data_IF_585494543208
#
_entry.id   IF_585494543208
#
_cell.length_a   1.000
_cell.length_b   1.000
_cell.length_c   1.000
_cell.angle_alpha   90.00
_cell.angle_beta   90.00
_cell.angle_gamma   90.00
#
_symmetry.space_group_name_H-M   'P 1'
#
loop_
_entity.id
_entity.type
_entity.pdbx_description
1 polymer ?
#
# COMPACT_ATOMS: atom_id res chain seq x y z
N UNK A 1 -5.40 -17.15 18.28
CA UNK A 1 -6.38 -15.63 18.09
C UNK A 1 -5.73 -15.36 19.18
N UNK A 2 -5.37 -14.43 19.67
CA UNK A 2 -5.12 -13.36 20.86
C UNK A 2 -5.93 -12.14 20.84
N UNK A 3 -6.99 -12.00 21.95
CA UNK A 3 -7.28 -10.83 22.38
C UNK A 3 -6.32 -9.73 22.30
N UNK A 4 -6.30 -8.27 22.32
CA UNK A 4 -5.91 -7.02 22.67
C UNK A 4 -6.52 -6.47 23.66
N UNK A 5 -5.79 -6.58 25.15
CA UNK A 5 -5.87 -6.21 25.96
C UNK A 5 -6.18 -5.05 26.53
N UNK A 6 -5.18 -4.24 25.80
CA UNK A 6 -4.99 -2.51 26.32
C UNK A 6 -6.53 -1.86 25.40
N UNK A 7 -6.85 -1.04 26.07
CA UNK A 7 -7.31 -0.02 25.09
C UNK A 7 -6.84 1.50 26.05
N UNK A 8 -6.24 2.28 25.01
CA UNK A 8 -5.84 3.87 25.44
C UNK A 8 -6.26 4.98 24.12
N UNK A 9 -6.65 6.01 24.34
CA UNK A 9 -6.54 6.86 23.30
C UNK A 9 -7.40 6.86 22.13
N UNK A 10 -7.89 6.24 22.39
CA UNK A 10 -8.81 5.33 20.91
C UNK A 10 -8.20 4.40 20.25
N UNK A 11 -7.30 3.85 20.81
CA UNK A 11 -6.24 2.41 19.82
C UNK A 11 -6.04 1.25 21.19
N UNK A 12 -6.67 0.65 20.60
CA UNK A 12 -6.27 -0.82 20.65
C UNK A 12 -4.36 -1.69 21.21
N UNK A 13 -4.19 -2.21 21.84
CA UNK A 13 -2.92 -2.45 22.06
C UNK A 13 -2.23 -3.46 22.85
N UNK A 14 -1.44 -4.37 22.15
CA UNK A 14 -1.01 -5.48 22.90
C UNK A 14 0.23 -5.48 23.21
N UNK A 15 0.76 -6.90 23.74
CA UNK A 15 2.02 -7.24 23.51
C UNK A 15 2.27 -8.68 23.41
N UNK A 16 3.10 -9.23 22.80
CA UNK A 16 3.21 -10.87 22.08
C UNK A 16 4.78 -10.48 21.29
N UNK A 17 5.46 -11.80 21.93
CA UNK A 17 7.15 -12.02 21.12
C UNK A 17 6.79 -12.51 19.90
N UNK A 18 7.53 -12.22 19.12
CA UNK A 18 6.95 -12.03 17.61
C UNK A 18 8.41 -12.32 16.63
N UNK A 19 8.97 -12.57 15.24
CA UNK A 19 10.10 -12.42 15.04
C UNK A 19 9.74 -11.71 13.33
N UNK A 20 10.58 -11.29 12.81
CA UNK A 20 10.54 -10.71 11.67
C UNK A 20 10.28 -11.51 10.01
N UNK A 21 8.98 -11.37 10.15
CA UNK A 21 8.32 -12.17 8.99
C UNK A 21 7.45 -12.98 9.30
N UNK A 22 7.13 -12.40 10.65
CA UNK A 22 5.78 -13.32 11.50
C UNK A 22 4.52 -12.25 10.72
N UNK A 23 3.88 -13.34 10.29
CA UNK A 23 2.97 -12.96 9.57
C UNK A 23 1.14 -12.59 10.63
N UNK A 24 1.03 -11.72 10.17
CA UNK A 24 -0.47 -11.31 11.04
C UNK A 24 -1.44 -10.71 10.24
N UNK A 25 -2.63 -10.54 11.39
CA UNK A 25 -4.02 -9.75 10.99
C UNK A 25 -5.26 -9.77 11.92
N UNK A 26 -5.72 -8.64 11.77
CA UNK A 26 -6.94 -8.19 12.59
C UNK A 26 -7.94 -9.24 12.74
N UNK A 27 -9.06 -9.41 13.79
CA UNK A 27 -10.56 -9.25 13.52
C UNK A 27 -11.28 -8.43 14.43
N UNK A 28 -12.16 -7.67 13.78
CA UNK A 28 -12.29 -6.62 14.64
C UNK A 28 -13.95 -7.10 14.50
N UNK A 29 -14.39 -6.93 16.28
CA UNK A 29 -15.78 -7.06 17.06
C UNK A 29 -16.59 -5.62 17.36
N UNK A 30 -17.87 -5.74 16.69
CA UNK A 30 -18.50 -4.34 17.07
C UNK A 30 -20.26 -5.04 16.49
N UNK A 31 -20.92 -4.24 16.44
CA UNK A 31 -22.03 -3.40 16.18
C UNK A 31 -21.99 -3.97 14.48
N UNK A 32 -23.21 -4.58 14.14
CA UNK A 32 -23.84 -4.38 12.98
C UNK A 32 -24.48 -3.83 12.42
N UNK A 33 -24.48 -2.40 11.53
CA UNK A 33 -26.16 -1.30 11.43
C UNK A 33 -25.30 -0.80 10.12
N UNK A 34 -25.73 -1.31 8.84
CA UNK A 34 -25.92 -0.52 7.87
C UNK A 34 -26.17 0.51 7.70
N UNK A 35 -27.37 1.20 8.46
CA UNK A 35 -28.02 2.27 7.92
C UNK A 35 -27.08 3.66 8.17
N UNK A 36 -26.36 3.11 10.03
CA UNK A 36 -25.26 4.07 10.34
C UNK A 36 -23.92 3.80 9.85
N UNK A 37 -23.50 2.70 8.76
CA UNK A 37 -22.52 2.37 8.43
C UNK A 37 -21.75 1.48 9.42
N UNK A 38 -21.86 1.13 10.32
CA UNK A 38 -21.35 -0.24 11.14
C UNK A 38 -21.49 -1.42 10.49
N UNK A 39 -20.20 -1.57 10.20
CA UNK A 39 -19.76 -3.10 9.73
C UNK A 39 -18.85 -3.83 10.02
N UNK A 40 -19.00 -4.49 11.51
CA UNK A 40 -18.42 -4.96 11.71
C UNK A 40 -18.39 -6.24 11.83
N UNK A 41 -17.60 -7.12 11.10
CA UNK A 41 -17.60 -8.48 11.23
C UNK A 41 -16.41 -9.44 11.14
N UNK A 42 -16.08 -10.21 12.45
CA UNK A 42 -15.28 -11.41 12.93
C UNK A 42 -14.82 -12.07 12.04
N UNK A 43 -15.35 -12.63 11.03
CA UNK A 43 -15.45 -13.85 10.36
C UNK A 43 -14.72 -13.07 9.41
N UNK A 44 -14.37 -11.45 9.11
CA UNK A 44 -13.50 -11.28 7.62
C UNK A 44 -12.45 -10.80 8.49
N UNK A 45 -10.65 -11.76 8.29
CA UNK A 45 -9.71 -11.03 8.51
C UNK A 45 -9.39 -10.26 7.41
N UNK A 46 -8.74 -8.94 8.79
CA UNK A 46 -8.58 -7.27 8.28
C UNK A 46 -6.93 -7.29 8.09
N UNK A 47 -6.06 -6.73 6.72
CA UNK A 47 -4.96 -5.88 7.56
C UNK A 47 -4.89 -5.10 8.74
N UNK A 48 -3.69 -5.36 8.63
CA UNK A 48 -3.33 -3.64 10.02
C UNK A 48 -2.96 -2.96 8.71
N UNK A 49 -3.35 -1.37 9.15
CA UNK A 49 -3.30 -0.19 8.33
C UNK A 49 -1.95 0.41 8.16
N UNK A 50 -1.19 -0.08 9.77
CA UNK A 50 0.16 0.35 9.63
C UNK A 50 1.44 -1.14 8.89
N UNK A 51 0.98 -1.79 8.36
CA UNK A 51 1.46 -2.99 7.94
C UNK A 51 2.63 -2.24 6.87
N UNK A 52 4.33 -2.82 7.20
CA UNK A 52 5.13 -2.34 6.59
C UNK A 52 5.36 -2.92 5.70
N UNK A 53 5.20 -4.67 5.46
CA UNK A 53 5.05 -5.39 4.45
C UNK A 53 3.86 -6.11 4.31
N UNK A 54 3.30 -6.04 3.07
CA UNK A 54 1.96 -7.20 3.02
C UNK A 54 2.40 -8.27 2.48
N UNK A 55 1.98 -9.64 2.76
CA UNK A 55 2.82 -10.98 2.07
C UNK A 55 2.54 -11.33 0.22
N UNK A 56 1.13 -9.92 -0.39
CA UNK A 56 0.83 -10.40 -1.54
C UNK A 56 -0.37 -9.54 -2.07
N UNK A 57 -1.04 -9.87 -2.94
CA UNK A 57 -2.32 -9.45 -3.48
C UNK A 57 -3.35 -9.68 -2.94
N UNK A 58 -3.13 -11.13 -2.68
CA UNK A 58 -4.41 -12.15 -1.60
C UNK A 58 -5.04 -12.65 -3.56
N UNK A 59 -6.37 -13.01 -3.17
CA UNK A 59 -7.36 -13.97 -3.85
C UNK A 59 -8.60 -13.73 -3.93
N UNK A 60 -9.73 -13.15 -5.03
CA UNK A 60 -10.62 -12.50 -5.52
C UNK A 60 -11.37 -13.80 -5.20
N UNK A 61 -12.73 -13.41 -4.09
CA UNK A 61 -13.69 -14.53 -3.73
C UNK A 61 -15.23 -13.84 -2.92
N UNK A 62 -15.79 -14.47 -2.86
CA UNK A 62 -16.86 -13.56 -2.19
C UNK A 62 -17.06 -13.63 -0.98
N UNK A 63 -16.38 -14.03 -0.74
CA UNK A 63 -16.53 -14.10 1.02
C UNK A 63 -15.01 -13.32 1.27
N UNK A 64 -14.63 -12.63 0.79
CA UNK A 64 -14.00 -11.17 0.96
C UNK A 64 -15.23 -9.83 0.97
N UNK A 65 -16.54 -10.17 1.08
CA UNK A 65 -17.75 -9.40 0.77
C UNK A 65 -18.29 -9.45 2.49
N UNK A 66 -18.02 -8.53 2.77
CA UNK A 66 -18.98 -8.59 4.90
C UNK A 66 -20.45 -8.59 4.86
N UNK A 67 -20.85 -8.55 3.03
CA UNK A 67 -22.56 -8.61 3.17
C UNK A 67 -22.98 -10.21 2.28
N UNK A 68 -24.16 -10.71 2.81
CA UNK A 68 -24.67 -10.79 2.13
C UNK A 68 -25.29 -10.43 0.90
N UNK A 69 -26.44 -10.90 0.08
CA UNK A 69 -27.44 -10.10 -1.12
C UNK A 69 -28.50 -9.48 -0.08
N UNK A 70 -28.89 -10.02 0.80
CA UNK A 70 -29.44 -9.49 2.12
C UNK A 70 -29.29 -8.55 3.14
N UNK A 71 -27.84 -7.53 2.59
CA UNK A 71 -26.99 -6.88 3.21
C UNK A 71 -27.17 -7.44 4.97
N UNK A 72 -26.74 -9.30 5.21
CA UNK A 72 -26.62 -9.30 6.52
C UNK A 72 -25.30 -9.35 6.66
N UNK A 73 -24.59 -9.88 8.05
CA UNK A 73 -22.92 -10.03 8.21
C UNK A 73 -22.75 -11.60 7.54
N UNK A 74 -22.37 -11.52 6.39
CA UNK A 74 -21.50 -12.95 5.39
C UNK A 74 -21.09 -13.68 6.62
N UNK A 75 -21.33 -15.00 7.08
CA UNK A 75 -20.81 -15.99 7.89
C UNK A 75 -19.69 -16.39 7.75
N UNK A 76 -18.78 -16.64 6.34
CA UNK A 76 -17.83 -17.23 5.57
C UNK A 76 -16.49 -16.37 6.31
N UNK A 77 -15.22 -17.64 6.58
CA UNK A 77 -13.91 -16.64 6.97
C UNK A 77 -13.20 -16.40 5.51
N UNK A 78 -13.10 -15.43 4.73
CA UNK A 78 -11.84 -14.82 4.04
C UNK A 78 -10.39 -14.87 4.39
N UNK A 79 -10.41 -15.63 5.12
CA UNK A 79 -8.76 -15.57 6.20
C UNK A 79 -7.65 -16.33 4.67
N UNK A 80 -8.29 -17.27 3.94
CA UNK A 80 -7.60 -18.14 2.84
C UNK A 80 -7.54 -17.34 1.38
N UNK A 81 -7.93 -15.78 1.40
CA UNK A 81 -8.17 -14.94 0.62
C UNK A 81 -7.39 -13.83 1.04
N UNK A 82 -7.68 -13.45 1.73
CA UNK A 82 -6.97 -12.47 2.39
C UNK A 82 -5.44 -12.11 2.33
N UNK A 83 -4.14 -11.99 1.92
CA UNK A 83 -2.63 -11.80 2.39
C UNK A 83 -2.80 -11.57 3.85
N UNK A 84 -1.37 -11.52 4.37
CA UNK A 84 -1.06 -11.17 5.75
C UNK A 84 0.04 -10.12 5.87
N UNK A 85 -0.34 -9.12 6.87
CA UNK A 85 0.38 -8.06 7.33
C UNK A 85 1.52 -9.32 7.97
N UNK A 86 2.90 -8.41 7.40
CA UNK A 86 4.20 -9.06 7.84
C UNK A 86 4.67 -7.94 9.05
N UNK A 87 5.52 -8.39 10.28
CA UNK A 87 6.22 -7.94 10.81
C UNK A 87 7.75 -7.77 9.98
N UNK A 88 8.29 -6.20 9.88
CA UNK A 88 9.20 -5.96 9.42
C UNK A 88 10.42 -5.61 10.33
N UNK A 89 12.11 -5.98 10.13
CA UNK A 89 12.78 -5.76 10.73
C UNK A 89 13.28 -4.17 9.50
N UNK A 90 13.34 -3.22 10.51
CA UNK A 90 13.21 -1.66 9.90
C UNK A 90 14.82 -1.33 9.68
N UNK A 91 15.74 -2.27 9.95
CA UNK A 91 17.35 -2.21 9.78
C UNK A 91 17.81 -2.40 8.62
N UNK A 92 18.34 -1.33 8.41
CA UNK A 92 18.72 -1.34 6.38
C UNK A 92 20.46 -0.50 6.92
N UNK A 93 21.35 -0.57 6.64
CA UNK A 93 22.72 0.25 6.32
C UNK A 93 22.46 1.29 4.96
N UNK A 94 22.32 2.14 5.13
CA UNK A 94 21.93 3.49 4.22
C UNK A 94 23.73 3.55 3.36
N UNK A 95 24.72 3.18 4.48
CA UNK A 95 25.69 3.53 3.92
C UNK A 95 26.53 5.34 3.91
N UNK A 96 25.75 6.03 4.56
CA UNK A 96 25.63 7.50 4.95
C UNK A 96 24.93 7.84 3.88
N UNK A 97 24.34 7.44 3.25
CA UNK A 97 23.30 8.24 2.12
C UNK A 97 22.74 9.85 2.26
N UNK A 98 23.06 10.54 1.45
CA UNK A 98 21.95 11.94 1.56
C UNK A 98 21.40 12.13 0.45
N UNK A 99 19.96 12.88 0.70
CA UNK A 99 19.35 13.21 -0.67
C UNK A 99 19.34 14.08 -1.42
N UNK A 100 19.52 13.91 -2.76
CA UNK A 100 20.52 14.94 -3.73
C UNK A 100 20.28 16.47 -3.60
N UNK A 101 18.69 17.09 -3.12
CA UNK A 101 18.26 18.37 -3.33
C UNK A 101 18.55 19.02 -4.51
N UNK A 102 18.31 18.56 -5.67
CA UNK A 102 18.06 19.46 -6.86
C UNK A 102 17.25 20.58 -6.58
N UNK A 103 17.66 21.62 -6.91
CA UNK A 103 16.70 22.92 -6.75
C UNK A 103 15.92 22.61 -7.80
N UNK A 104 14.57 23.12 -7.89
CA UNK A 104 13.44 23.26 -8.25
C UNK A 104 13.62 23.55 -9.88
N UNK A 105 14.05 24.79 -10.30
CA UNK A 105 14.49 25.42 -11.33
C UNK A 105 15.82 24.45 -12.16
N UNK A 106 16.14 23.54 -11.63
CA UNK A 106 17.13 22.28 -12.46
C UNK A 106 16.43 21.01 -12.27
N UNK A 107 15.24 21.19 -12.17
CA UNK A 107 14.27 19.65 -11.91
C UNK A 107 13.97 19.48 -13.14
N UNK A 108 14.44 18.04 -13.78
CA UNK A 108 14.15 16.92 -14.35
C UNK A 108 13.40 16.01 -14.05
N UNK A 109 11.83 16.10 -14.26
CA UNK A 109 11.42 15.29 -13.55
C UNK A 109 11.01 13.50 -14.94
N UNK A 110 11.32 12.52 -14.63
CA UNK A 110 10.82 11.00 -15.16
C UNK A 110 9.99 10.72 -15.09
N UNK A 111 8.70 10.34 -14.89
CA UNK A 111 7.44 9.45 -14.92
C UNK A 111 8.15 8.28 -15.26
N UNK A 112 7.87 7.22 -14.61
CA UNK A 112 8.08 5.65 -14.93
C UNK A 112 7.35 4.92 -13.78
N UNK A 113 7.10 3.81 -14.79
CA UNK A 113 6.15 2.47 -14.02
C UNK A 113 7.58 1.47 -13.32
N UNK A 114 7.68 0.88 -11.96
CA UNK A 114 7.99 0.63 -11.50
C UNK A 114 8.23 -0.75 -12.57
N UNK A 115 7.47 -1.45 -12.87
CA UNK A 115 7.93 -2.83 -13.72
C UNK A 115 8.02 -2.59 -14.83
N UNK A 116 7.21 -1.56 -15.90
CA UNK A 116 7.32 -1.25 -17.37
C UNK A 116 8.84 -0.81 -17.85
N UNK A 117 9.73 0.39 -16.99
CA UNK A 117 10.73 0.49 -16.91
C UNK A 117 11.82 -0.27 -17.63
N UNK A 118 11.59 -1.47 -16.76
CA UNK A 118 12.72 -2.20 -16.94
C UNK A 118 12.05 -3.90 -17.53
N UNK A 119 11.31 -4.21 -17.89
CA UNK A 119 10.31 -5.75 -17.45
C UNK A 119 11.47 -6.09 -19.16
N UNK A 120 11.32 -5.46 -19.99
CA UNK A 120 12.07 -6.01 -21.48
C UNK A 120 13.81 -5.33 -21.66
N UNK A 121 14.25 -4.96 -20.65
CA UNK A 121 15.74 -4.21 -20.61
C UNK A 121 16.52 -5.08 -20.85
N UNK A 122 17.35 -5.29 -22.16
CA UNK A 122 18.11 -6.16 -22.93
C UNK A 122 19.10 -6.52 -22.02
N UNK A 123 20.12 -5.06 -21.50
CA UNK A 123 21.08 -5.68 -20.40
C UNK A 123 20.82 -6.16 -19.43
N UNK A 124 19.21 -6.27 -18.39
CA UNK A 124 19.30 -6.69 -17.27
C UNK A 124 18.94 -8.39 -17.57
N UNK A 125 19.93 -8.97 -16.25
CA UNK A 125 19.16 -10.22 -15.51
C UNK A 125 18.19 -10.24 -15.96
N UNK A 126 17.14 -11.57 -16.74
CA UNK A 126 15.72 -11.75 -16.31
C UNK A 126 15.03 -11.77 -15.22
N UNK A 127 15.94 -12.22 -14.38
CA UNK A 127 15.41 -12.33 -12.92
C UNK A 127 14.95 -11.11 -11.98
N UNK A 128 15.43 -9.96 -13.13
CA UNK A 128 15.72 -8.39 -12.36
C UNK A 128 14.71 -7.83 -13.06
N UNK A 129 14.88 -7.78 -13.91
CA UNK A 129 13.49 -7.05 -15.08
C UNK A 129 12.30 -6.84 -14.35
N UNK A 130 11.41 -5.52 -14.23
CA UNK A 130 10.43 -5.39 -13.59
C UNK A 130 10.25 -5.07 -12.12
N UNK A 131 11.03 -5.16 -11.51
CA UNK A 131 11.76 -5.01 -9.91
C UNK A 131 11.97 -3.69 -9.75
N UNK A 132 11.96 -3.26 -7.96
CA UNK A 132 12.90 -2.35 -7.89
C UNK A 132 13.90 -2.39 -7.72
N UNK A 133 14.59 -3.87 -7.88
CA UNK A 133 16.10 -3.92 -7.30
C UNK A 133 16.87 -3.14 -9.15
N UNK A 134 16.29 -3.45 -10.50
CA UNK A 134 16.16 -2.86 -11.30
C UNK A 134 16.34 -1.47 -11.67
N UNK A 135 15.79 -0.94 -11.00
CA UNK A 135 15.44 0.52 -10.82
C UNK A 135 16.71 1.28 -10.39
N UNK A 136 17.68 1.06 -9.31
CA UNK A 136 19.13 0.86 -9.17
C UNK A 136 19.95 0.52 -9.77
N UNK A 137 19.79 0.09 -11.14
CA UNK A 137 21.13 -0.98 -11.58
C UNK A 137 21.73 -0.25 -12.28
N UNK A 138 23.17 -0.38 -12.48
CA UNK A 138 23.55 0.47 -13.68
C UNK A 138 22.99 0.81 -15.35
N UNK A 139 22.69 -0.50 -15.86
CA UNK A 139 22.06 0.28 -17.09
C UNK A 139 21.20 1.19 -16.92
N UNK A 140 20.07 1.37 -16.15
CA UNK A 140 19.06 2.21 -16.13
C UNK A 140 19.50 3.40 -15.45
N UNK A 141 20.45 3.49 -14.32
CA UNK A 141 21.16 4.58 -13.80
C UNK A 141 21.60 5.26 -15.17
N UNK A 142 22.67 5.05 -15.99
CA UNK A 142 23.19 5.56 -17.01
C UNK A 142 22.02 5.51 -18.12
N UNK A 143 20.92 5.29 -18.29
CA UNK A 143 20.34 5.55 -19.29
C UNK A 143 19.74 6.91 -19.01
N UNK A 144 19.07 6.87 -17.44
CA UNK A 144 18.21 8.49 -16.69
C UNK A 144 19.14 9.12 -16.90
N UNK A 145 20.58 9.42 -16.22
CA UNK A 145 21.51 10.50 -16.61
C UNK A 145 22.03 10.79 -17.91
N UNK A 146 21.82 9.75 -19.06
CA UNK A 146 22.05 10.18 -20.25
C UNK A 146 20.90 11.02 -21.16
N UNK A 147 19.84 11.01 -20.55
CA UNK A 147 18.41 12.32 -20.86
C UNK A 147 19.20 13.34 -19.80
N UNK A 148 19.66 12.95 -19.06
CA UNK A 148 20.27 14.22 -17.78
C UNK A 148 18.53 14.47 -17.15
N UNK A 149 18.24 13.38 -16.70
CA UNK A 149 16.74 12.84 -15.58
C UNK A 149 17.50 13.20 -14.38
N UNK A 150 16.78 14.38 -13.21
CA UNK A 150 17.15 14.42 -11.72
C UNK A 150 16.46 13.86 -11.02
N UNK A 151 15.31 13.83 -11.55
CA UNK A 151 14.31 12.99 -10.53
C UNK A 151 13.29 12.12 -11.24
N UNK A 152 13.25 10.72 -10.45
CA UNK A 152 12.25 9.68 -11.22
C UNK A 152 11.45 9.74 -9.87
N UNK A 153 9.72 9.94 -11.22
CA UNK A 153 8.58 9.87 -10.19
C UNK A 153 8.10 8.65 -10.63
N UNK A 154 7.71 7.94 -9.52
CA UNK A 154 7.80 6.54 -9.70
C UNK A 154 5.82 6.48 -9.50
N UNK A 155 5.17 5.56 -10.72
CA UNK A 155 3.74 5.58 -10.58
C UNK A 155 3.83 4.64 -9.11
N UNK A 156 2.19 4.49 -8.57
CA UNK A 156 1.96 3.97 -7.37
C UNK A 156 2.89 2.49 -6.84
N UNK A 157 3.28 2.71 -5.60
CA UNK A 157 4.25 1.66 -5.07
C UNK A 157 3.84 1.05 -4.09
N UNK A 158 2.30 1.42 -3.81
CA UNK A 158 1.88 1.21 -2.25
C UNK A 158 0.92 -0.51 -2.89
N UNK A 159 1.14 -1.39 -1.60
CA UNK A 159 0.57 -1.79 -1.78
C UNK A 159 -0.67 -2.36 -1.81
N UNK A 160 -1.94 -2.89 -2.85
CA UNK A 160 -2.79 -3.25 -3.44
C UNK A 160 -2.94 -4.79 -3.60
N UNK A 161 -4.37 -4.84 -3.34
CA UNK A 161 -4.86 -6.08 -3.59
C UNK A 161 -5.56 -6.75 -4.85
N UNK A 162 -5.61 -7.71 -5.24
CA UNK A 162 -6.45 -7.97 -6.35
C UNK A 162 -7.68 -7.57 -6.58
N UNK A 163 -8.27 -6.37 -7.63
CA UNK A 163 -9.38 -6.05 -8.13
C UNK A 163 -10.21 -7.40 -8.63
N UNK A 164 -11.44 -7.38 -8.01
CA UNK A 164 -12.80 -8.58 -8.30
C UNK A 164 -13.11 -8.11 -9.91
N UNK A 165 -13.18 -7.33 -10.49
CA UNK A 165 -13.65 -6.60 -11.96
C UNK A 165 -12.55 -7.10 -13.16
N UNK A 166 -11.55 -6.89 -12.55
CA UNK A 166 -10.16 -7.01 -13.20
C UNK A 166 -10.14 -8.36 -12.99
N UNK A 167 -9.93 -8.88 -12.02
CA UNK A 167 -9.28 -10.73 -11.61
C UNK A 167 -10.47 -11.76 -12.75
N UNK A 168 -12.04 -11.37 -12.66
CA UNK A 168 -13.28 -12.30 -13.48
C UNK A 168 -12.98 -12.24 -14.83
N UNK A 169 -12.11 -10.63 -15.56
CA UNK A 169 -11.86 -10.78 -16.71
C UNK A 169 -10.37 -11.23 -17.22
N UNK A 170 -9.68 -11.71 -16.21
CA UNK A 170 -8.31 -12.22 -16.58
C UNK A 170 -7.24 -11.00 -17.05
N UNK A 171 -7.86 -10.18 -16.33
CA UNK A 171 -7.15 -8.27 -16.11
C UNK A 171 -6.01 -8.36 -14.87
N UNK A 172 -4.92 -7.46 -14.91
CA UNK A 172 -4.48 -6.88 -13.40
C UNK A 172 -4.62 -5.14 -13.32
N UNK A 173 -4.35 -4.82 -12.04
CA UNK A 173 -4.01 -3.68 -11.82
C UNK A 173 -2.45 -3.32 -12.39
N UNK A 174 -2.45 -2.80 -13.50
CA UNK A 174 -1.10 -2.30 -13.96
C UNK A 174 -0.38 -1.15 -13.39
N UNK A 175 -1.46 0.15 -13.62
CA UNK A 175 -0.54 1.35 -12.67
C UNK A 175 -0.91 1.25 -11.15
N UNK A 176 -1.61 0.45 -10.70
CA UNK A 176 -1.52 0.26 -8.96
C UNK A 176 -2.49 1.43 -8.41
N UNK A 177 -3.18 2.90 -8.90
CA UNK A 177 -3.85 3.35 -8.28
C UNK A 177 -5.01 2.37 -7.23
N UNK A 178 -4.92 1.81 -6.59
CA UNK A 178 -5.93 1.03 -5.43
C UNK A 178 -5.34 0.85 -4.27
N UNK A 179 -4.75 1.50 -3.38
CA UNK A 179 -4.00 1.34 -2.52
C UNK A 179 -4.40 0.92 -1.43
N UNK A 180 -3.97 -0.13 -0.60
CA UNK A 180 -4.55 -0.59 0.63
C UNK A 180 -3.39 -0.74 1.95
N UNK A 181 -2.11 -0.47 1.55
CA UNK A 181 -0.81 -0.61 2.47
C UNK A 181 -0.43 0.92 2.00
N UNK A 182 -0.79 1.47 2.53
CA UNK A 182 0.09 2.82 3.04
C UNK A 182 1.45 2.94 3.38
N UNK A 183 1.63 1.91 3.78
CA UNK A 183 3.23 1.65 4.11
C UNK A 183 4.11 0.78 3.82
N UNK A 184 3.76 -0.29 2.97
CA UNK A 184 3.96 -1.70 2.26
C UNK A 184 4.18 -0.71 1.28
N UNK A 185 5.40 -1.57 0.36
CA UNK A 185 5.55 -1.40 -0.94
C UNK A 185 4.78 -2.65 -1.97
N UNK A 186 4.37 -2.28 -3.03
CA UNK A 186 3.90 -3.18 -3.07
C UNK A 186 4.83 -4.68 -3.54
N UNK A 187 4.61 -6.30 -3.40
CA UNK A 187 5.50 -6.89 -2.97
C UNK A 187 5.85 -7.54 -4.56
N UNK A 188 4.65 -7.97 -5.01
CA UNK A 188 5.45 -8.22 -6.86
C UNK A 188 6.10 -7.35 -7.67
N UNK A 189 6.30 -6.12 -6.92
CA UNK A 189 7.48 -5.22 -7.80
C UNK A 189 8.75 -5.93 -7.17
N UNK A 190 8.77 -6.30 -6.41
CA UNK A 190 10.03 -7.26 -5.11
C UNK A 190 10.91 -8.66 -6.27
N UNK A 191 12.07 -8.43 -6.59
CA UNK A 191 12.73 -9.62 -6.79
C UNK A 191 11.96 -10.72 -6.25
N UNK A 192 11.58 -11.61 -7.41
CA UNK A 192 10.42 -13.01 -6.99
C UNK A 192 9.38 -13.03 -6.04
N UNK A 193 9.11 -11.71 -6.29
CA UNK A 193 7.78 -11.00 -5.38
C UNK A 193 7.86 -11.19 -3.78
N UNK A 194 8.64 -11.35 -3.38
CA UNK A 194 9.16 -11.48 -2.07
C UNK A 194 8.55 -10.01 -1.14
N UNK A 195 7.33 -10.29 -0.27
CA UNK A 195 7.45 -9.22 0.43
C UNK A 195 8.16 -8.50 1.07
N UNK A 196 9.30 -9.13 2.08
CA UNK A 196 9.82 -8.56 3.43
C UNK A 196 11.03 -7.76 1.64
N UNK A 197 11.61 -8.67 0.60
CA UNK A 197 12.75 -8.78 -0.43
C UNK A 197 12.53 -7.35 -0.90
N UNK A 198 10.75 -6.96 -1.12
CA UNK A 198 10.10 -5.60 -1.61
C UNK A 198 10.70 -4.33 -0.86
N UNK A 199 10.89 -4.57 0.30
CA UNK A 199 11.02 -3.24 1.50
C UNK A 199 12.64 -3.22 1.18
N UNK A 200 13.69 -4.53 0.85
CA UNK A 200 14.99 -4.05 0.96
C UNK A 200 15.19 -3.58 -0.76
N UNK A 201 14.57 -4.18 -1.42
CA UNK A 201 14.85 -3.75 -2.95
C UNK A 201 14.89 -2.36 -3.15
N UNK A 202 13.40 -1.87 -2.99
CA UNK A 202 13.07 -0.39 -3.28
C UNK A 202 14.11 0.47 -2.00
N UNK A 203 14.32 -0.10 -0.74
CA UNK A 203 15.44 0.76 -0.24
C UNK A 203 16.98 0.86 -0.66
N UNK A 204 17.12 -0.06 -1.46
CA UNK A 204 18.30 -0.23 -2.56
C UNK A 204 18.08 0.50 -3.39
N UNK A 205 17.41 0.54 -4.12
CA UNK A 205 16.83 1.02 -5.15
C UNK A 205 17.48 2.89 -5.45
N UNK A 206 16.63 2.90 -4.49
CA UNK A 206 16.55 4.63 -3.46
C UNK A 206 17.70 5.11 -3.88
N UNK A 207 18.43 4.52 -2.92
CA UNK A 207 20.08 4.42 -2.30
C UNK A 207 21.08 4.26 -3.56
N UNK A 208 20.60 3.41 -4.19
CA UNK A 208 21.91 3.64 -5.81
C UNK A 208 21.27 4.64 -6.50
N UNK A 209 20.03 5.35 -6.74
CA UNK A 209 19.74 6.63 -7.17
C UNK A 209 19.69 7.72 -6.88
N UNK A 210 20.32 7.58 -5.15
CA UNK A 210 21.02 8.95 -4.54
C UNK A 210 22.32 9.15 -4.80
N UNK A 211 23.26 7.72 -4.96
CA UNK A 211 24.70 7.90 -5.30
C UNK A 211 25.09 8.36 -6.82
N UNK A 212 23.91 8.35 -7.34
CA UNK A 212 23.58 9.08 -8.75
C UNK A 212 23.66 10.16 -8.97
N UNK A 213 22.38 10.77 -7.27
CA UNK A 213 22.36 11.97 -7.80
C UNK A 213 20.82 12.22 -8.50
N UNK A 214 20.49 11.11 -8.33
CA UNK A 214 18.80 11.04 -8.75
C UNK A 214 17.74 11.36 -7.75
N UNK A 215 17.08 12.24 -7.82
CA UNK A 215 15.87 12.23 -6.67
C UNK A 215 14.75 10.92 -6.65
N UNK A 216 14.32 10.54 -5.86
CA UNK A 216 12.87 9.54 -6.09
C UNK A 216 11.75 10.44 -5.38
N UNK A 217 10.83 10.12 -6.50
CA UNK A 217 9.26 11.24 -6.12
C UNK A 217 8.41 10.05 -6.20
N UNK A 218 7.81 9.54 -4.93
CA UNK A 218 6.27 8.43 -5.19
C UNK A 218 4.86 9.19 -5.98
N UNK A 219 4.48 8.94 -6.60
CA UNK A 219 3.05 9.15 -7.07
C UNK A 219 2.10 8.08 -5.25
N UNK A 220 1.13 8.75 -4.86
CA UNK A 220 0.58 8.54 -3.63
C UNK A 220 -0.93 8.86 -4.13
N UNK A 221 -1.67 7.26 -3.61
CA UNK A 221 -3.19 7.81 -3.42
C UNK A 221 -3.57 7.62 -1.94
N UNK A 222 -3.79 8.60 -1.40
CA UNK A 222 -4.38 8.65 -0.02
C UNK A 222 -6.36 9.40 -0.14
N UNK A 223 -6.77 9.48 -1.55
CA UNK A 223 -8.00 9.77 -1.65
C UNK A 223 -9.06 9.26 -1.60
N UNK A 224 -8.44 7.74 -2.04
CA UNK A 224 -9.31 6.34 -1.85
C UNK A 224 -8.74 5.30 -1.76
N UNK A 225 -9.49 4.33 -1.50
CA UNK A 225 -8.87 2.77 -0.90
C UNK A 225 -9.59 1.78 -2.17
N UNK A 226 -9.17 0.31 -2.91
CA UNK A 226 -10.15 -0.55 -3.03
C UNK A 226 -11.21 -1.22 -2.61
N UNK A 227 -11.71 -0.54 -1.24
CA UNK A 227 -12.87 -1.14 -0.73
C UNK A 227 -14.21 -0.30 -1.20
N UNK A 228 -15.03 -0.53 -0.54
CA UNK A 228 -16.27 0.09 -0.60
C UNK A 228 -17.48 -0.20 0.64
N UNK A 229 -18.67 -0.11 -0.49
CA UNK A 229 -20.27 -0.22 0.51
C UNK A 229 -20.36 -1.93 -0.11
N UNK A 230 -22.01 -2.41 0.31
CA UNK A 230 -22.30 -3.44 -0.12
C UNK A 230 -21.92 -4.21 -1.58
N UNK A 231 -21.53 -5.27 -1.43
CA UNK A 231 -20.93 -5.50 -3.06
C UNK A 231 -18.83 -5.30 -3.10
N UNK A 232 -18.78 -4.99 -2.35
CA UNK A 232 -17.38 -4.41 -2.56
C UNK A 232 -16.45 -5.50 -1.41
N UNK A 233 -15.11 -5.80 -1.52
CA UNK A 233 -14.53 -6.73 -0.90
C UNK A 233 -14.22 -6.28 0.60
N UNK A 234 -13.70 -6.40 1.61
CA UNK A 234 -13.38 -5.80 3.05
C UNK A 234 -11.98 -6.94 3.12
N UNK A 235 -11.47 -5.26 2.97
CA UNK A 235 -9.60 -5.68 3.05
C UNK A 235 -8.83 -5.35 4.74
N UNK A 236 -9.58 -4.00 5.43
CA UNK A 236 -8.87 -3.52 6.08
C UNK A 236 -9.78 -2.65 6.86
N UNK A 237 -9.98 -1.46 5.93
CA UNK A 237 -10.24 0.03 6.94
C UNK A 237 -12.04 -0.07 7.03
N UNK A 238 -12.64 -0.48 6.14
CA UNK A 238 -14.09 -0.99 6.33
C UNK A 238 -14.93 -1.78 7.62
N UNK A 239 -13.65 -2.60 7.42
CA UNK A 239 -14.14 -3.67 8.53
C UNK A 239 -13.43 -3.17 10.08
N UNK A 240 -13.01 -2.12 10.02
CA UNK A 240 -11.69 -1.75 11.55
C UNK A 240 -12.82 -0.33 12.29
N UNK A 241 -13.49 0.20 11.16
CA UNK A 241 -13.86 1.77 11.67
C UNK A 241 -14.24 2.38 10.37
N UNK A 242 -16.07 2.69 10.46
CA UNK A 242 -16.33 3.35 9.61
C UNK A 242 -16.02 4.62 8.97
N UNK A 243 -15.48 5.22 10.30
CA UNK A 243 -15.05 7.23 9.68
C UNK A 243 -13.46 7.23 9.04
N UNK A 244 -12.80 5.86 8.80
CA UNK A 244 -11.86 6.14 7.89
C UNK A 244 -12.72 6.88 6.45
N UNK A 245 -14.11 6.79 5.74
CA UNK A 245 -14.83 7.22 4.60
C UNK A 245 -15.50 8.07 5.16
N UNK A 246 -15.38 9.12 4.15
CA UNK A 246 -16.49 9.94 4.40
C UNK A 246 -17.76 9.44 4.04
N UNK A 247 -18.85 10.01 4.67
CA UNK A 247 -19.98 9.33 4.66
C UNK A 247 -21.10 10.63 4.49
N UNK A 248 -22.15 10.50 4.35
CA UNK A 248 -23.54 10.89 3.80
C UNK A 248 -24.41 10.56 5.10
N UNK A 249 -25.47 11.37 5.99
CA UNK A 249 -26.16 11.42 7.04
C UNK A 249 -26.75 10.16 6.64
N UNK A 250 -27.21 9.52 5.87
CA UNK A 250 -27.94 8.37 5.31
C UNK A 250 -26.85 6.90 5.46
N UNK A 251 -25.51 6.78 5.92
CA UNK A 251 -24.60 6.25 6.13
C UNK A 251 -24.22 5.73 4.58
N UNK A 252 -24.06 6.32 3.37
CA UNK A 252 -23.61 5.91 1.97
C UNK A 252 -22.36 6.93 2.09
N UNK A 253 -20.92 5.78 1.41
CA UNK A 253 -20.16 6.22 1.42
C UNK A 253 -20.17 8.11 -0.02
N UNK A 254 -19.57 9.15 0.40
CA UNK A 254 -19.33 9.69 -0.27
C UNK A 254 -18.40 9.81 -1.30
N UNK A 255 -18.68 9.95 -2.95
CA UNK A 255 -17.81 9.50 -3.79
C UNK A 255 -16.76 11.10 -4.72
N UNK A 256 -15.97 11.42 -4.54
CA UNK A 256 -15.38 12.68 -5.10
C UNK A 256 -14.21 12.68 -5.57
N UNK A 257 -13.67 10.86 -5.74
CA UNK A 257 -12.65 9.79 -6.65
C UNK A 257 -12.85 9.27 -7.64
N UNK A 258 -14.36 9.44 -7.92
CA UNK A 258 -14.59 8.61 -9.11
C UNK A 258 -14.23 6.99 -8.75
N UNK A 259 -13.76 6.27 -7.47
CA UNK A 259 -13.60 4.84 -7.53
C UNK A 259 -13.98 4.07 -6.25
N UNK A 260 -15.75 5.05 -6.14
CA UNK A 260 -16.20 4.84 -5.12
C UNK A 260 -16.51 4.92 -3.62
N UNK A 261 -15.75 5.31 -3.17
CA UNK A 261 -15.07 5.98 -1.85
C UNK A 261 -14.30 7.32 -1.84
N UNK A 262 -13.88 7.56 -0.63
CA UNK A 262 -13.32 9.27 -0.10
C UNK A 262 -12.85 8.60 1.38
N UNK A 263 -11.65 8.59 1.29
CA UNK A 263 -11.10 8.75 2.52
C UNK A 263 -11.60 9.98 3.61
N UNK A 264 -11.54 9.87 4.45
CA UNK A 264 -11.98 10.98 5.56
C UNK A 264 -10.97 12.10 6.46
N UNK A 265 -9.97 12.89 5.60
CA UNK A 265 -9.15 13.26 6.42
C UNK A 265 -9.28 14.48 7.57
N UNK A 266 -10.96 14.60 7.21
CA UNK A 266 -11.11 15.33 8.60
C UNK A 266 -11.42 15.16 10.05
N UNK A 267 -10.78 13.60 10.00
CA UNK A 267 -11.02 12.88 10.98
C UNK A 267 -9.63 12.53 11.57
N UNK A 268 -9.03 13.09 12.80
CA UNK A 268 -7.54 12.85 13.17
C UNK A 268 -6.75 11.81 13.02
N UNK A 269 -7.68 10.22 13.50
CA UNK A 269 -6.84 9.24 13.00
C UNK A 269 -6.89 9.20 11.63
N UNK A 270 -7.58 9.44 10.92
CA UNK A 270 -7.06 9.41 9.50
C UNK A 270 -6.17 10.24 8.78
N UNK A 271 -6.02 11.65 9.46
CA UNK A 271 -5.44 12.71 8.73
C UNK A 271 -3.76 11.85 9.47
N UNK A 272 -3.95 11.52 10.72
CA UNK A 272 -2.59 10.87 11.56
C UNK A 272 -2.42 9.78 10.40
N UNK A 273 -2.80 8.68 10.06
CA UNK A 273 -2.32 7.40 9.35
C UNK A 273 -1.68 8.08 7.82
N UNK A 274 -2.03 9.35 7.08
CA UNK A 274 -1.57 9.50 6.09
C UNK A 274 0.16 10.39 6.74
N UNK A 275 -0.17 11.07 7.53
CA UNK A 275 1.23 12.05 7.92
C UNK A 275 1.75 11.16 8.05
N UNK A 276 1.74 10.22 8.98
CA UNK A 276 2.30 9.04 9.16
C UNK A 276 3.09 8.12 8.41
N UNK A 277 2.01 8.11 6.86
CA UNK A 277 2.28 7.28 6.26
C UNK A 277 3.62 8.05 5.23
N UNK A 278 3.24 9.35 4.77
CA UNK A 278 4.50 10.10 4.44
C UNK A 278 5.09 10.43 4.86
N UNK A 279 5.82 10.39 6.61
CA UNK A 279 6.78 10.14 7.43
C UNK A 279 8.09 9.30 7.16
N UNK A 280 7.02 7.95 7.20
CA UNK A 280 7.69 6.70 6.92
C UNK A 280 8.40 6.80 5.41
N UNK A 281 7.83 7.05 4.33
CA UNK A 281 8.36 7.48 3.02
C UNK A 281 9.45 7.99 3.49
N UNK A 282 9.75 9.38 3.74
CA UNK A 282 10.69 10.37 3.72
C UNK A 282 11.65 9.35 4.43
N UNK A 283 11.35 9.55 6.08
CA UNK A 283 12.74 9.09 6.77
C UNK A 283 12.85 7.99 6.88
N UNK A 284 12.10 6.86 6.51
CA UNK A 284 12.62 5.22 6.21
C UNK A 284 12.88 4.80 4.80
N UNK A 285 12.62 5.25 3.99
CA UNK A 285 12.85 5.09 2.71
C UNK A 285 13.58 6.31 2.18
N UNK A 286 13.56 7.27 2.55
CA UNK A 286 14.68 8.22 2.16
C UNK A 286 13.76 9.44 0.18
N UNK A 287 12.32 8.78 0.46
CA UNK A 287 12.11 9.44 -0.67
C UNK A 287 11.94 10.91 -0.39
N UNK A 288 12.55 11.61 -1.75
CA UNK A 288 12.40 13.02 -2.11
C UNK A 288 11.20 13.97 -1.87
N UNK A 289 10.10 13.37 -2.41
CA UNK A 289 8.70 14.00 -2.69
C UNK A 289 7.61 12.97 -3.08
N UNK A 290 6.81 13.95 -2.77
CA UNK A 290 5.64 13.10 -3.64
C UNK A 290 4.09 14.10 -4.38
N UNK A 291 4.26 13.05 -5.47
CA UNK A 291 3.15 13.87 -6.69
C UNK A 291 1.87 12.53 -6.19
N UNK A 292 0.82 13.58 -6.00
CA UNK A 292 -0.48 13.47 -5.10
C UNK A 292 -1.34 13.40 -5.94
N UNK A 293 -2.25 12.26 -6.18
CA UNK A 293 -2.92 11.70 -7.09
C UNK A 293 -4.60 12.24 -6.43
N UNK A 294 -5.28 12.99 -7.28
CA UNK A 294 -6.59 13.62 -7.32
C UNK A 294 -6.85 14.33 -6.16
#
# INVERSE_FOLDING_TARGET
RLDMPGWSDGTWHGQVEVHAGQAYGYRAYGPWDPGVGLFFNPRKLLLDPYARAISGEGEVGPELCSWTAEELPDPRDNAHLVPRSLVVDPSFDWEGDLHPRVPWEDTLIYEAHPKGLTVLHPDLPPDLRGSYRALGSEPVIAHLKSLGVTALELLPVHARPKEPFLAERGLTNYWGYASIGFFAPHAPYGVGGDALGSVLDLKHAIKQLHKAGIEVILDVVYNHTPEGGPGHPTWCFTGLDPRYYRRRADGRLEDYTGCGNTLDLRHPFVLRLVMDSLRLWVEEYHVDGFRFDL
#
